data_IF_449868722781
#
_entry.id   IF_449868722781
#
_cell.length_a   1.000
_cell.length_b   1.000
_cell.length_c   1.000
_cell.angle_alpha   90.00
_cell.angle_beta   90.00
_cell.angle_gamma   90.00
#
_symmetry.space_group_name_H-M   'P 1'
#
loop_
_entity.id
_entity.type
_entity.pdbx_description
1 polymer ?
#
# COMPACT_ATOMS: atom_id res chain seq x y z
N UNK A 1 11.34 23.31 -23.10
CA UNK A 1 10.57 22.63 -21.94
C UNK A 1 9.66 22.72 -21.78
N UNK A 2 8.55 22.32 -21.69
CA UNK A 2 7.17 22.55 -21.66
C UNK A 2 5.83 21.75 -20.63
N UNK A 3 5.05 22.44 -19.64
CA UNK A 3 4.55 22.12 -18.69
C UNK A 3 4.82 22.39 -17.36
N UNK A 4 4.61 21.71 -16.86
CA UNK A 4 5.03 21.91 -15.08
C UNK A 4 5.89 22.70 -14.72
N UNK A 5 7.23 22.67 -15.36
CA UNK A 5 8.02 23.23 -14.39
C UNK A 5 8.05 24.62 -15.46
N UNK A 6 7.49 25.42 -16.15
CA UNK A 6 7.60 26.45 -17.08
C UNK A 6 6.58 27.08 -16.61
N UNK A 7 5.18 26.68 -18.00
CA UNK A 7 3.79 27.26 -18.55
C UNK A 7 2.98 27.11 -17.39
N UNK A 8 2.46 25.90 -16.60
CA UNK A 8 1.42 25.27 -16.16
C UNK A 8 1.62 25.90 -14.91
N UNK A 9 -0.25 26.55 -14.38
CA UNK A 9 -0.38 26.71 -13.00
C UNK A 9 -0.32 25.37 -12.19
N UNK A 10 0.20 25.76 -10.90
CA UNK A 10 -0.06 24.85 -10.16
C UNK A 10 -1.25 24.91 -9.41
N UNK A 11 -1.71 25.79 -9.69
CA UNK A 11 -3.55 26.23 -9.52
C UNK A 11 -5.12 25.37 -9.74
N UNK A 12 -4.51 25.99 -11.19
CA UNK A 12 -5.67 25.38 -11.89
C UNK A 12 -5.36 25.70 -13.38
N UNK A 13 -4.98 24.15 -14.06
CA UNK A 13 -4.41 24.29 -15.48
C UNK A 13 -5.61 23.76 -16.36
N UNK A 14 -6.34 24.49 -17.37
CA UNK A 14 -6.71 24.41 -18.40
C UNK A 14 -6.44 23.28 -19.54
N UNK A 15 -6.82 22.34 -19.88
CA UNK A 15 -6.37 21.53 -21.19
C UNK A 15 -6.39 22.73 -22.55
N UNK A 16 -5.07 22.48 -23.64
CA UNK A 16 -4.88 23.32 -24.17
C UNK A 16 -5.36 22.14 -25.58
N UNK A 17 -5.93 23.03 -26.49
CA UNK A 17 -6.05 21.95 -27.62
C UNK A 17 -5.91 23.01 -28.90
N UNK A 18 -5.15 23.50 -28.63
CA UNK A 18 -4.42 24.05 -29.52
C UNK A 18 -3.25 23.23 -30.35
N UNK A 19 -2.99 23.53 -31.82
CA UNK A 19 -2.28 23.10 -32.54
C UNK A 19 -0.34 24.04 -32.07
N UNK A 20 -0.40 24.41 -30.89
CA UNK A 20 0.84 25.21 -30.49
C UNK A 20 1.83 23.87 -30.04
N UNK A 21 3.11 24.23 -30.57
CA UNK A 21 4.29 23.02 -30.52
C UNK A 21 4.30 22.76 -28.60
N UNK A 22 4.05 23.66 -28.20
CA UNK A 22 3.77 23.40 -26.51
C UNK A 22 2.60 22.37 -26.22
N UNK A 23 1.64 22.64 -26.78
CA UNK A 23 0.21 21.58 -26.65
C UNK A 23 1.09 20.39 -27.48
N UNK A 24 0.94 20.45 -28.46
CA UNK A 24 1.47 19.14 -29.32
C UNK A 24 2.67 17.94 -28.43
N UNK A 25 3.92 19.11 -27.84
CA UNK A 25 4.76 18.19 -26.72
C UNK A 25 4.08 17.69 -25.79
N UNK A 26 3.05 18.74 -25.35
CA UNK A 26 2.20 17.95 -23.60
C UNK A 26 1.08 16.74 -24.06
N UNK A 27 0.63 16.41 -25.38
CA UNK A 27 -0.09 15.73 -25.61
C UNK A 27 0.83 14.42 -25.93
N UNK A 28 2.34 14.47 -26.87
CA UNK A 28 2.73 13.56 -27.12
C UNK A 28 3.70 13.05 -25.95
N UNK A 29 3.67 13.68 -24.73
CA UNK A 29 4.48 13.03 -23.12
C UNK A 29 2.96 12.32 -22.44
N UNK A 30 1.92 12.67 -22.59
CA UNK A 30 0.60 11.86 -22.11
C UNK A 30 0.01 11.13 -22.78
N UNK A 31 0.64 10.45 -24.24
CA UNK A 31 0.95 9.35 -25.24
C UNK A 31 1.91 8.55 -24.64
N UNK A 32 3.48 9.10 -24.04
CA UNK A 32 4.32 8.01 -23.73
C UNK A 32 4.17 7.30 -22.49
N UNK A 33 3.70 8.57 -21.48
CA UNK A 33 2.80 8.22 -20.36
C UNK A 33 1.97 6.85 -20.54
N UNK A 34 0.76 6.88 -21.20
CA UNK A 34 -0.15 5.81 -22.20
C UNK A 34 0.92 4.39 -22.13
N UNK A 35 1.71 4.62 -23.20
CA UNK A 35 2.45 3.48 -23.85
C UNK A 35 3.08 2.60 -22.57
N UNK A 36 3.53 3.92 -21.13
CA UNK A 36 4.27 3.25 -20.20
C UNK A 36 3.61 2.25 -19.46
N UNK A 37 2.35 2.66 -19.18
CA UNK A 37 1.13 1.85 -18.98
C UNK A 37 0.65 0.64 -19.34
N UNK A 38 1.14 0.70 -20.86
CA UNK A 38 1.32 -0.48 -21.26
C UNK A 38 2.44 -1.91 -20.96
N UNK A 39 3.40 -1.26 -21.14
CA UNK A 39 4.76 -1.66 -20.64
C UNK A 39 4.81 -2.56 -18.91
N UNK A 40 3.94 -1.58 -17.73
CA UNK A 40 3.78 -2.14 -16.53
C UNK A 40 3.06 -3.34 -16.58
N UNK A 41 2.17 -3.64 -17.47
CA UNK A 41 1.81 -4.98 -17.50
C UNK A 41 2.55 -5.92 -17.83
N UNK A 42 3.70 -6.30 -17.93
CA UNK A 42 4.99 -6.88 -17.89
C UNK A 42 5.36 -7.43 -16.87
N UNK A 43 5.42 -6.49 -15.43
CA UNK A 43 5.61 -7.16 -14.09
C UNK A 43 4.47 -7.82 -14.13
N UNK A 44 3.65 -7.97 -13.86
CA UNK A 44 2.22 -8.79 -14.21
C UNK A 44 2.57 -10.38 -14.35
N UNK A 45 2.80 -10.38 -15.99
CA UNK A 45 3.93 -11.21 -17.20
C UNK A 45 4.73 -11.77 -16.22
N UNK A 46 5.77 -11.53 -15.59
CA UNK A 46 7.25 -11.85 -14.89
C UNK A 46 6.52 -12.67 -13.48
N UNK A 47 5.48 -11.82 -12.76
CA UNK A 47 5.01 -12.92 -11.46
C UNK A 47 4.56 -14.09 -11.80
N UNK A 48 3.51 -14.02 -12.30
CA UNK A 48 3.11 -15.06 -12.94
C UNK A 48 3.85 -16.22 -13.81
N UNK A 49 4.98 -15.62 -14.67
CA UNK A 49 6.05 -16.85 -15.17
C UNK A 49 7.06 -17.34 -13.82
N UNK A 50 7.36 -16.00 -12.79
CA UNK A 50 8.18 -16.25 -12.02
C UNK A 50 7.17 -17.49 -10.96
N UNK A 51 6.13 -18.09 -10.69
CA UNK A 51 4.78 -18.43 -9.62
C UNK A 51 5.07 -18.19 -8.25
N UNK A 52 4.94 -16.21 -7.98
CA UNK A 52 4.93 -15.44 -7.14
C UNK A 52 3.31 -15.00 -7.09
N UNK A 53 2.73 -15.85 -6.76
CA UNK A 53 1.81 -15.59 -6.65
C UNK A 53 1.41 -14.41 -5.94
N UNK A 54 1.67 -14.48 -4.21
CA UNK A 54 1.99 -13.68 -3.42
C UNK A 54 2.16 -12.25 -3.58
N UNK A 55 2.84 -11.99 -4.89
CA UNK A 55 2.91 -10.68 -5.23
C UNK A 55 2.29 -10.23 -5.98
N UNK A 56 1.10 -10.80 -7.12
CA UNK A 56 -0.50 -10.19 -7.27
C UNK A 56 -1.14 -10.22 -6.28
N UNK A 57 -1.08 -9.07 -5.67
CA UNK A 57 -1.87 -8.51 -4.52
C UNK A 57 -3.39 -7.81 -5.55
N UNK A 58 -4.65 -7.78 -4.66
CA UNK A 58 -5.68 -6.83 -4.91
C UNK A 58 -5.35 -5.78 -5.20
N UNK A 59 -4.48 -5.06 -4.58
CA UNK A 59 -3.61 -3.74 -4.99
C UNK A 59 -2.80 -3.30 -6.60
N UNK A 60 -2.62 -4.82 -6.65
CA UNK A 60 -1.32 -4.87 -7.56
C UNK A 60 -2.68 -5.00 -8.87
N UNK A 61 -3.25 -6.01 -8.58
CA UNK A 61 -4.37 -6.48 -9.74
C UNK A 61 -5.25 -5.07 -10.07
N UNK A 62 -6.14 -4.49 -9.01
CA UNK A 62 -6.83 -3.07 -9.20
C UNK A 62 -6.08 -2.17 -9.85
N UNK A 63 -4.58 -2.03 -9.28
CA UNK A 63 -3.87 -1.02 -9.99
C UNK A 63 -3.55 -1.18 -11.82
N UNK A 64 -2.78 -2.05 -11.90
CA UNK A 64 -2.46 -2.40 -13.43
C UNK A 64 -3.53 -2.66 -14.37
N UNK A 65 -5.23 -3.06 -13.47
CA UNK A 65 -6.39 -3.10 -14.47
C UNK A 65 -6.84 -1.63 -15.22
N UNK A 66 -6.80 -1.25 -13.91
CA UNK A 66 -7.45 0.34 -13.97
C UNK A 66 -6.92 1.38 -14.52
N UNK A 67 -5.65 1.64 -14.55
CA UNK A 67 -4.63 2.65 -14.77
C UNK A 67 -4.53 3.32 -16.40
N UNK A 68 -4.33 1.70 -16.86
CA UNK A 68 -4.50 1.56 -18.47
C UNK A 68 -5.26 2.84 -19.07
N UNK A 69 -6.67 1.99 -18.42
CA UNK A 69 -8.05 2.54 -19.18
C UNK A 69 -8.28 3.49 -18.71
N UNK A 70 -8.48 4.14 -17.84
CA UNK A 70 -8.23 5.71 -17.06
C UNK A 70 -7.27 6.70 -17.82
N UNK A 71 -6.28 6.13 -18.48
CA UNK A 71 -4.99 7.06 -19.08
C UNK A 71 -5.71 7.14 -20.69
N UNK A 72 -6.11 5.69 -20.94
CA UNK A 72 -6.23 5.80 -22.65
C UNK A 72 -7.34 6.67 -22.63
N UNK A 73 -8.22 7.21 -21.36
CA UNK A 73 -9.31 7.93 -21.51
C UNK A 73 -9.13 9.35 -21.87
N UNK A 74 -8.21 9.64 -20.23
CA UNK A 74 -7.69 10.57 -20.41
C UNK A 74 -7.16 11.30 -21.66
N UNK A 75 -6.10 10.68 -22.44
CA UNK A 75 -5.20 10.71 -23.34
C UNK A 75 -6.32 11.34 -24.66
N UNK A 76 -7.07 10.57 -24.55
CA UNK A 76 -7.96 10.46 -25.92
C UNK A 76 -8.54 11.66 -26.14
N UNK A 77 -8.96 12.01 -24.94
CA UNK A 77 -10.10 13.20 -24.62
C UNK A 77 -9.18 14.57 -24.01
N UNK A 78 -8.61 14.37 -22.70
CA UNK A 78 -7.67 15.30 -22.14
C UNK A 78 -6.52 14.93 -21.80
N UNK A 79 -6.07 15.18 -22.96
CA UNK A 79 -4.60 15.35 -23.36
C UNK A 79 -3.37 16.53 -22.61
N UNK A 80 -3.40 16.97 -21.72
CA UNK A 80 -2.63 18.20 -20.88
C UNK A 80 -3.62 18.26 -19.78
N UNK A 81 -3.19 19.49 -19.18
CA UNK A 81 -3.83 20.23 -18.16
C UNK A 81 -3.87 19.76 -16.62
N UNK A 82 -4.94 19.92 -15.62
CA UNK A 82 -4.84 19.66 -14.50
C UNK A 82 -4.13 17.98 -13.73
N UNK A 83 -5.30 17.29 -14.90
CA UNK A 83 -4.82 15.76 -14.72
C UNK A 83 -3.44 15.66 -14.73
N UNK A 84 -2.85 15.82 -15.54
CA UNK A 84 -1.26 15.38 -16.16
C UNK A 84 -0.35 15.84 -14.78
N UNK A 85 -0.62 16.05 -13.75
CA UNK A 85 0.15 16.65 -12.10
C UNK A 85 0.38 15.01 -11.97
N UNK A 86 -0.56 14.68 -11.65
CA UNK A 86 -0.65 13.15 -10.70
C UNK A 86 0.30 12.32 -11.68
N UNK A 87 0.30 12.54 -13.18
CA UNK A 87 1.23 11.46 -14.32
C UNK A 87 2.80 12.04 -13.66
N UNK A 88 3.01 12.90 -13.69
CA UNK A 88 4.00 14.01 -13.41
C UNK A 88 5.09 13.25 -12.15
N UNK A 89 4.08 13.21 -11.13
CA UNK A 89 4.19 12.66 -9.24
C UNK A 89 4.45 11.09 -9.96
N UNK A 90 3.66 11.03 -10.57
CA UNK A 90 3.71 9.22 -10.46
C UNK A 90 4.79 8.78 -10.95
N UNK A 91 5.37 9.23 -12.46
CA UNK A 91 6.31 8.45 -12.89
C UNK A 91 8.13 8.87 -12.27
N UNK A 92 7.17 10.25 -11.07
CA UNK A 92 8.75 10.01 -10.45
C UNK A 92 8.78 9.02 -9.68
N UNK A 93 7.87 8.96 -8.59
CA UNK A 93 8.10 7.82 -7.51
C UNK A 93 8.34 6.45 -8.30
N UNK A 94 7.70 6.55 -9.54
CA UNK A 94 7.98 4.93 -10.40
C UNK A 94 9.32 4.46 -10.84
N UNK A 95 9.91 5.74 -10.88
CA UNK A 95 11.45 5.15 -11.04
C UNK A 95 12.03 4.72 -9.46
N UNK A 96 11.92 5.75 -8.71
CA UNK A 96 12.11 5.23 -7.28
C UNK A 96 11.82 3.78 -7.12
N UNK A 97 10.39 3.62 -7.51
CA UNK A 97 9.86 2.31 -7.43
C UNK A 97 10.40 1.19 -8.06
N UNK A 98 10.63 1.41 -9.46
CA UNK A 98 11.60 0.30 -10.19
C UNK A 98 13.23 -0.09 -10.12
N UNK A 99 13.72 1.22 -9.75
CA UNK A 99 15.30 1.38 -8.78
C UNK A 99 15.16 0.09 -7.70
N UNK A 100 14.12 0.12 -6.92
CA UNK A 100 13.97 -0.52 -5.65
C UNK A 100 13.42 -2.29 -6.71
N UNK A 101 13.19 -2.27 -6.89
CA UNK A 101 12.84 -3.99 -7.90
C UNK A 101 13.69 -4.34 -9.00
N UNK A 102 14.76 -3.69 -9.62
CA UNK A 102 15.98 -3.91 -10.12
C UNK A 102 16.94 -3.82 -9.15
N UNK A 103 17.46 -3.54 -7.78
CA UNK A 103 18.18 -3.67 -6.83
C UNK A 103 17.36 -5.54 -6.03
N UNK A 104 16.44 -5.49 -5.97
CA UNK A 104 16.04 -6.66 -5.34
C UNK A 104 15.93 -7.75 -6.60
N UNK A 105 15.85 -7.86 -7.28
CA UNK A 105 16.25 -8.89 -8.44
C UNK A 105 17.68 -9.29 -8.49
N UNK A 106 18.29 -8.30 -8.24
CA UNK A 106 20.10 -8.81 -8.32
C UNK A 106 20.00 -9.92 -7.59
N UNK A 107 19.31 -9.99 -6.49
CA UNK A 107 19.91 -11.81 -5.59
C UNK A 107 20.13 -11.43 -4.10
N UNK A 108 19.56 -11.96 -3.39
CA UNK A 108 20.18 -12.43 -2.14
C UNK A 108 21.54 -11.39 -1.48
N UNK A 109 22.33 -11.49 -2.01
CA UNK A 109 23.74 -10.80 -1.70
C UNK A 109 23.02 -9.25 -1.70
N UNK A 110 22.20 -8.77 -2.74
CA UNK A 110 21.88 -7.36 -2.82
C UNK A 110 20.57 -6.39 -1.83
N UNK A 111 20.21 -7.69 -0.95
CA UNK A 111 18.99 -7.37 0.09
C UNK A 111 19.17 -7.09 0.36
N UNK A 112 20.63 -6.37 1.53
CA UNK A 112 21.27 -5.23 2.61
C UNK A 112 21.36 -4.15 2.44
N UNK A 113 21.38 -3.92 1.06
CA UNK A 113 21.61 -2.41 0.43
C UNK A 113 19.47 -1.74 0.28
N UNK A 114 18.51 -2.94 0.29
CA UNK A 114 17.58 -2.23 0.61
C UNK A 114 16.86 -1.68 1.46
N UNK A 115 17.31 -1.46 2.35
CA UNK A 115 16.71 -1.35 3.59
C UNK A 115 15.38 -0.13 3.57
N UNK A 116 15.86 0.33 2.66
CA UNK A 116 15.14 2.20 2.79
C UNK A 116 13.55 1.51 2.23
N UNK A 117 13.33 0.37 1.68
CA UNK A 117 11.90 -0.15 1.28
C UNK A 117 10.94 0.73 1.93
N UNK A 118 10.44 1.10 3.69
CA UNK A 118 9.78 1.68 4.06
C UNK A 118 9.57 2.79 3.64
N UNK A 119 10.70 3.76 3.56
CA UNK A 119 10.36 5.09 2.90
C UNK A 119 10.17 5.02 1.53
N UNK A 120 9.94 4.09 0.43
CA UNK A 120 9.43 4.06 -0.83
C UNK A 120 7.91 3.96 -0.58
N UNK A 121 7.74 3.31 0.41
CA UNK A 121 6.21 3.21 0.93
C UNK A 121 5.86 4.60 1.31
N UNK A 122 6.53 5.09 2.02
CA UNK A 122 5.88 6.27 2.32
C UNK A 122 5.66 7.60 1.39
N UNK A 123 6.99 7.68 0.45
CA UNK A 123 6.72 8.07 -0.45
C UNK A 123 5.39 8.46 -1.61
N UNK A 124 5.36 6.81 -1.53
CA UNK A 124 3.74 6.59 -2.33
C UNK A 124 2.70 6.96 -1.77
N UNK A 125 2.81 6.87 -0.60
CA UNK A 125 1.67 7.83 0.11
C UNK A 125 1.39 8.99 -0.08
N UNK A 126 2.75 9.51 0.04
CA UNK A 126 2.96 10.74 0.36
C UNK A 126 2.94 11.21 -1.41
N UNK A 127 2.51 10.64 -2.23
CA UNK A 127 2.25 11.35 -3.51
C UNK A 127 0.96 11.59 -3.46
N UNK A 128 0.51 10.11 -3.19
CA UNK A 128 -1.49 10.53 -2.99
C UNK A 128 -1.86 11.82 -2.41
N UNK A 129 -1.77 11.84 -1.42
CA UNK A 129 -1.82 12.95 -0.65
C UNK A 129 -1.41 14.06 -1.18
N UNK A 130 -0.51 14.52 -2.04
CA UNK A 130 -0.11 15.49 -2.88
C UNK A 130 -1.02 15.68 -4.20
N UNK A 131 -1.04 14.65 -4.73
CA UNK A 131 -2.24 14.16 -6.13
C UNK A 131 -3.80 15.11 -5.32
N UNK A 132 -4.37 14.31 -4.21
CA UNK A 132 -5.34 14.35 -3.78
C UNK A 132 -5.31 16.16 -3.41
N UNK A 133 -4.83 16.60 -2.85
CA UNK A 133 -4.87 17.91 -2.59
C UNK A 133 -4.50 19.14 -3.69
N UNK A 134 -3.78 18.69 -4.80
CA UNK A 134 -3.93 19.15 -5.88
C UNK A 134 -5.36 18.93 -6.80
N UNK A 135 -5.82 17.59 -6.98
CA UNK A 135 -7.30 17.50 -7.56
C UNK A 135 -8.29 17.86 -6.57
N UNK A 136 -8.34 18.97 -5.88
CA UNK A 136 -9.35 19.55 -4.88
C UNK A 136 -9.40 20.83 -5.48
N UNK A 137 -8.23 21.39 -5.67
CA UNK A 137 -7.91 22.37 -6.44
C UNK A 137 -9.21 22.66 -7.68
N UNK A 138 -8.87 22.09 -8.86
CA UNK A 138 -9.57 22.22 -9.87
C UNK A 138 -11.22 21.51 -9.54
N UNK A 139 -11.78 21.02 -8.77
CA UNK A 139 -13.17 21.07 -8.11
C UNK A 139 -13.64 22.63 -7.66
N UNK A 140 -12.68 22.85 -7.17
CA UNK A 140 -13.17 24.16 -5.87
C UNK A 140 -12.85 25.69 -7.59
N UNK A 141 -11.79 25.67 -7.75
CA UNK A 141 -11.22 26.90 -8.82
C UNK A 141 -12.30 26.70 -9.97
N UNK A 142 -12.55 27.58 -10.89
CA UNK A 142 -13.19 27.57 -12.28
C UNK A 142 -12.42 27.81 -13.32
N UNK A 143 -11.45 27.26 -13.86
CA UNK A 143 -10.70 27.22 -15.15
C UNK A 143 -11.02 26.18 -16.33
N UNK A 144 -12.36 26.28 -16.68
CA UNK A 144 -12.70 25.42 -17.89
C UNK A 144 -12.04 23.70 -18.03
N UNK A 145 -11.39 23.55 -16.45
CA UNK A 145 -11.05 21.85 -16.59
C UNK A 145 -12.36 20.96 -16.02
N UNK A 146 -13.02 20.06 -17.21
CA UNK A 146 -14.10 19.44 -16.64
C UNK A 146 -14.22 18.40 -15.23
N UNK A 147 -14.76 19.50 -14.29
CA UNK A 147 -14.96 19.12 -12.75
C UNK A 147 -15.55 17.21 -12.69
N UNK A 148 -16.13 16.76 -13.76
CA UNK A 148 -16.28 15.40 -13.87
C UNK A 148 -15.39 14.11 -13.48
N UNK A 149 -14.28 15.29 -14.80
CA UNK A 149 -13.42 14.40 -14.57
C UNK A 149 -12.21 14.16 -13.50
N UNK A 150 -12.10 15.88 -13.28
CA UNK A 150 -11.19 15.79 -11.52
C UNK A 150 -12.11 15.11 -10.39
N UNK A 151 -13.46 15.03 -10.51
CA UNK A 151 -13.91 14.46 -9.55
C UNK A 151 -13.82 12.66 -9.60
N UNK A 152 -13.80 11.78 -10.89
CA UNK A 152 -13.43 10.88 -11.25
C UNK A 152 -12.32 10.77 -10.80
N UNK A 153 -11.23 11.45 -11.43
CA UNK A 153 -9.67 11.31 -10.68
C UNK A 153 -9.30 11.50 -9.11
N UNK A 154 -10.43 12.46 -8.50
CA UNK A 154 -10.35 12.41 -7.11
C UNK A 154 -10.88 11.05 -6.29
N UNK A 155 -12.19 10.40 -6.92
CA UNK A 155 -12.37 9.22 -6.64
C UNK A 155 -11.48 7.96 -6.70
N UNK A 156 -10.61 8.13 -7.58
CA UNK A 156 -10.00 6.91 -8.22
C UNK A 156 -8.57 7.37 -7.04
N UNK A 157 -7.91 8.28 -6.90
CA UNK A 157 -7.11 8.45 -6.15
C UNK A 157 -7.18 8.29 -4.20
N UNK A 158 -8.54 8.62 -4.23
CA UNK A 158 -9.14 8.18 -3.05
C UNK A 158 -8.84 6.29 -2.57
N UNK A 159 -9.68 5.93 -3.35
CA UNK A 159 -9.63 4.50 -3.50
C UNK A 159 -8.24 3.93 -3.33
N UNK A 160 -7.13 4.63 -3.95
CA UNK A 160 -5.88 3.88 -4.11
C UNK A 160 -5.28 4.50 -2.99
N UNK A 161 -5.12 5.45 -2.00
CA UNK A 161 -5.00 6.05 -0.71
C UNK A 161 -5.24 4.68 0.50
N UNK A 162 -6.74 4.60 0.61
CA UNK A 162 -7.10 3.41 0.81
C UNK A 162 -6.45 1.81 1.03
N UNK A 163 -6.64 1.94 -0.23
CA UNK A 163 -5.57 0.31 -0.71
C UNK A 163 -4.20 0.62 -0.07
N UNK A 164 -3.64 1.69 -0.18
CA UNK A 164 -2.23 1.74 0.29
C UNK A 164 -1.96 1.85 1.34
N UNK A 165 -2.82 2.77 2.20
CA UNK A 165 -3.08 2.61 3.75
C UNK A 165 -3.00 1.31 4.15
N UNK A 166 -3.79 0.46 3.74
CA UNK A 166 -4.38 -0.98 4.38
C UNK A 166 -2.91 -1.57 4.03
N UNK A 167 -2.28 -1.75 3.15
CA UNK A 167 -1.10 -2.46 2.62
C UNK A 167 0.02 -1.81 3.60
N UNK A 168 0.14 -0.79 4.12
CA UNK A 168 0.76 -0.09 5.03
C UNK A 168 0.77 -0.52 6.37
N UNK A 169 -0.49 -0.54 6.93
CA UNK A 169 -0.46 -0.59 8.13
C UNK A 169 -0.61 -2.49 8.56
N UNK A 170 -0.97 -3.24 6.95
CA UNK A 170 -0.84 -4.67 7.36
C UNK A 170 0.34 -5.26 7.38
N UNK A 171 1.60 -4.10 6.36
CA UNK A 171 3.08 -4.63 5.97
C UNK A 171 3.99 -4.24 7.03
N UNK A 172 3.57 -3.19 7.61
CA UNK A 172 4.56 -2.52 8.63
C UNK A 172 4.70 -2.43 10.30
N UNK A 173 3.16 -2.01 10.40
CA UNK A 173 2.57 -2.02 11.62
C UNK A 173 2.26 -3.29 12.49
N UNK A 174 1.36 -3.87 11.58
CA UNK A 174 0.78 -5.39 12.59
C UNK A 174 2.47 -6.25 12.73
N UNK A 175 3.14 -6.17 11.71
CA UNK A 175 4.53 -7.16 11.60
C UNK A 175 5.31 -6.45 12.73
N UNK A 176 5.41 -5.23 13.02
CA UNK A 176 6.45 -4.25 14.28
C UNK A 176 5.76 -4.78 15.36
N UNK A 177 4.54 -4.53 15.85
CA UNK A 177 3.63 -5.33 17.01
C UNK A 177 4.01 -6.71 17.12
N UNK A 178 3.41 -7.43 16.41
CA UNK A 178 3.74 -8.79 16.44
C UNK A 178 5.29 -9.24 17.11
N UNK A 179 6.29 -8.70 15.93
CA UNK A 179 7.67 -8.57 16.48
C UNK A 179 7.96 -8.50 17.72
N UNK A 180 6.91 -7.54 18.39
CA UNK A 180 7.43 -6.51 19.68
C UNK A 180 6.48 -7.55 20.64
N UNK A 181 5.65 -8.47 20.44
CA UNK A 181 4.97 -9.04 21.24
C UNK A 181 5.98 -10.38 21.38
N UNK A 182 6.52 -11.09 20.19
CA UNK A 182 7.14 -11.85 20.41
C UNK A 182 8.63 -11.54 21.19
N UNK A 183 8.85 -10.33 21.21
CA UNK A 183 10.12 -10.36 22.06
C UNK A 183 9.78 -9.97 23.56
N UNK A 184 9.03 -9.65 23.52
CA UNK A 184 8.21 -9.92 25.11
C UNK A 184 7.76 -10.69 25.62
N UNK A 185 7.67 -11.71 24.71
CA UNK A 185 7.08 -13.20 25.18
C UNK A 185 8.33 -13.73 25.97
N UNK A 186 9.40 -13.82 24.46
CA UNK A 186 10.82 -14.18 25.28
C UNK A 186 11.42 -13.70 26.41
N UNK A 187 11.06 -12.52 26.51
CA UNK A 187 11.83 -11.77 27.94
C UNK A 187 10.55 -12.48 28.88
N UNK A 188 9.83 -12.56 28.85
CA UNK A 188 9.29 -12.90 30.39
C UNK A 188 9.49 -14.28 30.41
N UNK A 189 9.20 -15.74 29.48
CA UNK A 189 9.79 -16.48 29.25
C UNK A 189 11.32 -16.72 30.52
N UNK A 190 12.26 -15.94 29.63
CA UNK A 190 13.38 -15.84 30.03
C UNK A 190 13.93 -15.80 32.19
N UNK A 191 12.62 -14.71 32.00
CA UNK A 191 12.69 -13.96 33.40
C UNK A 191 12.35 -15.24 34.40
N UNK A 192 11.02 -16.15 33.79
CA UNK A 192 10.13 -16.67 34.81
C UNK A 192 11.12 -18.26 34.79
N UNK A 193 12.04 -18.30 33.89
CA UNK A 193 13.22 -19.12 33.69
C UNK A 193 14.57 -18.83 34.95
N UNK A 194 14.38 -17.57 34.81
CA UNK A 194 15.69 -17.27 36.32
C UNK A 194 14.78 -16.94 37.56
N UNK A 195 13.94 -16.73 37.34
CA UNK A 195 13.35 -16.89 38.96
C UNK A 195 13.27 -17.88 39.64
N UNK A 196 13.37 -19.12 38.63
CA UNK A 196 12.94 -20.77 39.73
C UNK A 196 11.78 -20.94 39.38
N UNK A 197 10.58 -19.58 39.36
CA UNK A 197 9.31 -20.15 39.28
C UNK A 197 8.63 -21.42 38.50
N UNK A 198 8.45 -22.41 38.63
CA UNK A 198 7.79 -23.53 38.19
C UNK A 198 6.15 -22.92 37.28
N UNK A 199 6.23 -23.14 36.15
CA UNK A 199 5.06 -22.86 35.19
C UNK A 199 3.60 -23.57 36.19
N UNK A 200 2.97 -23.11 36.68
CA UNK A 200 1.29 -23.51 37.14
C UNK A 200 0.83 -24.52 36.04
N UNK A 201 0.88 -25.62 36.54
CA UNK A 201 0.09 -26.53 35.52
C UNK A 201 -1.19 -25.74 34.88
N UNK A 202 -1.84 -26.00 33.74
CA UNK A 202 -3.21 -25.03 33.39
C UNK A 202 -4.55 -26.06 34.02
N UNK A 203 -5.01 -26.21 35.05
CA UNK A 203 -5.72 -27.15 36.16
C UNK A 203 -7.21 -26.72 35.23
N UNK A 204 -7.78 -27.86 34.60
CA UNK A 204 -9.10 -28.41 34.19
C UNK A 204 -9.02 -28.85 35.70
N UNK A 205 -10.22 -27.56 36.37
CA UNK A 205 -11.24 -27.78 37.65
C UNK A 205 -11.69 -28.71 37.04
N UNK A 206 -11.61 -30.55 37.80
CA UNK A 206 -13.15 -31.34 37.69
C UNK A 206 -14.01 -30.62 38.55
N UNK A 207 -15.42 -30.55 38.62
CA UNK A 207 -16.62 -30.25 39.31
C UNK A 207 -16.76 -31.34 40.32
N UNK A 208 -16.34 -31.80 41.27
CA UNK A 208 -16.70 -32.63 42.47
C UNK A 208 -17.42 -31.65 43.39
N UNK A 209 -18.77 -32.32 43.60
CA UNK A 209 -19.54 -31.57 44.43
C UNK A 209 -19.65 -31.93 46.23
N UNK A 210 -20.42 -31.01 46.99
CA UNK A 210 -21.04 -30.82 48.25
C UNK A 210 -19.74 -29.95 48.98
N UNK A 211 -20.98 -29.94 50.10
CA UNK A 211 -21.43 -28.40 50.36
C UNK A 211 -20.64 -27.39 51.50
N UNK A 212 -20.92 -25.99 51.27
CA UNK A 212 -21.03 -24.91 52.16
C UNK A 212 -20.45 -24.37 53.33
N UNK A 213 -20.32 -23.30 53.76
CA UNK A 213 -19.53 -22.01 52.85
C UNK A 213 -19.07 -21.73 54.21
N UNK A 214 -17.52 -20.98 52.89
CA UNK A 214 -16.85 -20.19 53.90
C UNK A 214 -16.39 -18.51 53.50
N UNK A 215 -16.98 -17.42 53.97
CA UNK A 215 -16.63 -16.44 53.33
C UNK A 215 -15.76 -15.58 52.98
N UNK A 216 -15.38 -15.26 51.95
CA UNK A 216 -13.90 -14.39 51.42
C UNK A 216 -14.04 -13.62 50.63
N UNK A 217 -14.76 -12.46 50.21
CA UNK A 217 -14.68 -11.79 49.07
C UNK A 217 -13.48 -11.26 48.52
N UNK A 218 -13.27 -12.34 46.87
CA UNK A 218 -12.69 -11.65 46.07
C UNK A 218 -12.95 -11.05 44.46
N UNK A 219 -12.66 -9.79 44.95
CA UNK A 219 -13.19 -9.02 43.86
C UNK A 219 -12.02 -8.95 42.71
N UNK A 220 -12.34 -9.83 41.75
CA UNK A 220 -12.09 -9.52 40.12
C UNK A 220 -13.17 -9.30 39.46
N UNK A 221 -13.12 -8.65 38.83
CA UNK A 221 -13.90 -8.47 37.79
C UNK A 221 -13.08 -9.00 36.52
N UNK A 222 -14.27 -10.21 36.18
CA UNK A 222 -14.15 -11.66 35.03
C UNK A 222 -14.97 -10.30 34.12
N UNK A 223 -14.79 -10.08 33.05
CA UNK A 223 -15.73 -9.85 31.82
C UNK A 223 -14.94 -10.45 30.47
N UNK A 224 -15.58 -12.00 30.22
CA UNK A 224 -15.53 -12.77 29.31
C UNK A 224 -16.38 -12.70 28.45
N UNK A 225 -16.03 -12.40 27.37
CA UNK A 225 -16.76 -13.49 26.11
C UNK A 225 -15.93 -14.05 24.78
N UNK A 226 -16.07 -15.52 24.64
CA UNK A 226 -15.24 -16.37 23.76
C UNK A 226 -15.61 -15.98 22.49
N UNK A 227 -15.48 -17.06 21.80
CA UNK A 227 -15.69 -17.55 20.52
C UNK A 227 -14.82 -16.38 18.96
N UNK A 228 -14.91 -17.02 18.12
CA UNK A 228 -13.71 -18.07 17.28
C UNK A 228 -14.29 -18.68 16.11
N UNK A 229 -13.23 -17.78 15.19
CA UNK A 229 -13.24 -18.86 13.65
C UNK A 229 -11.82 -18.39 13.47
N UNK A 230 -10.44 -19.85 13.29
CA UNK A 230 -9.22 -19.10 12.86
C UNK A 230 -9.61 -20.12 11.26
N UNK A 231 -9.45 -19.53 10.35
CA UNK A 231 -9.17 -19.85 8.77
C UNK A 231 -7.77 -20.07 9.15
N UNK A 232 -6.99 -20.83 9.50
CA UNK A 232 -5.35 -21.36 9.63
C UNK A 232 -5.29 -21.95 7.83
N UNK A 233 -4.96 -21.59 7.02
CA UNK A 233 -4.46 -22.43 5.65
C UNK A 233 -3.23 -22.31 5.99
N UNK A 234 -2.69 -23.20 6.64
CA UNK A 234 -1.15 -23.42 6.87
C UNK A 234 -0.39 -24.12 5.43
N UNK A 235 0.40 -23.71 5.27
CA UNK A 235 1.56 -24.21 4.22
C UNK A 235 2.97 -24.39 4.71
N UNK A 236 3.02 -25.38 4.93
CA UNK A 236 4.06 -25.86 5.07
C UNK A 236 5.04 -25.14 5.08
N UNK A 237 6.74 -25.08 5.54
CA UNK A 237 8.11 -24.56 5.34
C UNK A 237 8.63 -26.03 5.11
N UNK A 238 8.97 -26.12 3.59
CA UNK A 238 9.96 -27.22 3.22
C UNK A 238 11.50 -26.36 3.63
N UNK A 239 11.79 -27.74 4.84
CA UNK A 239 13.04 -27.51 5.22
C UNK A 239 14.02 -28.38 3.94
N UNK A 240 15.14 -27.41 3.48
CA UNK A 240 16.06 -27.82 2.94
C UNK A 240 17.01 -28.64 4.06
N UNK A 241 17.42 -30.01 3.87
CA UNK A 241 19.01 -30.22 4.52
C UNK A 241 19.49 -31.28 3.16
N UNK A 242 20.65 -30.93 2.90
CA UNK A 242 21.86 -31.73 2.36
C UNK A 242 21.81 -30.49 1.24
#
# INVERSE_FOLDING_TARGET
MSGWFMDYSYSCQPVDYTNSQVALRMAHLCWWYYISKLTEFTDTIFFVLRKKDNQISLLHLYHHSLTPIETWICVKFLAGGHGTFSNLVNNAVHVMLYAYYMVSAMGPQYAKYIWWKKYLTKTQLAQFVMVFIHSLQAIYYDCGYPKFIAALLLVHSTIFFALFYDFYLTAYRTNERRAAEKLRAAAAAKALAASGAQPAPNGHAALAAAPAPANGKANGHANGLANGHANGHAVAAAKKTE
#
